data_IF_371100675860
#
_entry.id   IF_371100675860
#
_cell.length_a   1.000
_cell.length_b   1.000
_cell.length_c   1.000
_cell.angle_alpha   90.00
_cell.angle_beta   90.00
_cell.angle_gamma   90.00
#
_symmetry.space_group_name_H-M   'P 1'
#
loop_
_entity.id
_entity.type
_entity.pdbx_description
1 polymer ?
#
# COMPACT_ATOMS: atom_id res chain seq x y z
N UNK A 1 7.30 53.01 42.05
CA UNK A 1 7.16 53.27 41.20
C UNK A 1 8.35 52.03 40.08
N UNK A 2 9.13 52.80 40.18
CA UNK A 2 10.20 52.10 39.80
C UNK A 2 10.98 50.88 40.15
N UNK A 3 10.85 50.43 41.45
CA UNK A 3 10.83 48.42 41.51
C UNK A 3 10.28 48.25 40.83
N UNK A 4 8.95 48.17 40.78
CA UNK A 4 8.10 47.53 40.04
C UNK A 4 7.80 47.51 38.72
N UNK A 5 8.44 48.35 37.83
CA UNK A 5 9.32 48.38 36.38
C UNK A 5 10.36 47.26 36.11
N UNK A 6 11.06 47.33 37.34
CA UNK A 6 12.52 46.99 37.47
C UNK A 6 12.53 45.19 37.78
N UNK A 7 11.12 44.87 38.58
CA UNK A 7 10.94 43.64 38.41
C UNK A 7 10.20 43.03 37.14
N UNK A 8 9.40 43.00 36.52
CA UNK A 8 8.74 42.98 35.12
C UNK A 8 9.34 42.84 34.74
N UNK A 9 10.53 44.05 34.04
CA UNK A 9 11.79 43.41 32.99
C UNK A 9 12.50 42.63 33.33
N UNK A 10 12.83 42.14 34.48
CA UNK A 10 13.58 40.80 34.96
C UNK A 10 12.46 39.53 34.52
N UNK A 11 11.19 39.88 34.80
CA UNK A 11 10.63 38.70 34.35
C UNK A 11 10.17 38.67 32.80
N UNK A 12 10.72 39.69 31.84
CA UNK A 12 10.02 39.55 30.81
C UNK A 12 11.94 39.21 30.05
N UNK A 13 13.03 39.00 30.91
CA UNK A 13 14.13 38.60 30.58
C UNK A 13 14.14 37.00 30.21
N UNK A 14 13.54 36.21 30.64
CA UNK A 14 13.36 35.18 31.22
C UNK A 14 12.51 34.40 30.60
N UNK A 15 11.56 34.98 29.24
CA UNK A 15 10.77 34.16 28.53
C UNK A 15 11.20 33.72 26.49
N UNK A 16 12.56 33.65 26.73
CA UNK A 16 13.47 32.96 25.86
C UNK A 16 13.19 31.54 25.43
N UNK A 17 12.28 30.91 25.82
CA UNK A 17 12.12 29.31 25.35
C UNK A 17 12.60 28.95 24.16
N UNK A 18 13.37 28.96 23.59
CA UNK A 18 14.11 28.62 22.36
C UNK A 18 13.16 26.96 22.19
N UNK A 19 11.60 27.05 21.52
CA UNK A 19 11.29 25.62 21.20
C UNK A 19 12.47 25.45 19.85
N UNK A 20 13.43 24.10 20.29
CA UNK A 20 13.76 23.69 19.30
C UNK A 20 13.17 22.48 18.95
N UNK A 21 13.09 22.46 17.55
CA UNK A 21 12.05 21.31 16.95
C UNK A 21 12.63 19.96 17.59
N UNK A 22 11.84 18.73 17.89
CA UNK A 22 12.57 17.55 17.96
C UNK A 22 13.57 17.11 16.83
N UNK A 23 14.43 16.52 16.98
CA UNK A 23 15.19 15.60 16.35
C UNK A 23 14.73 14.15 16.36
N UNK A 24 14.58 13.75 14.90
CA UNK A 24 13.44 12.60 15.09
C UNK A 24 14.81 11.67 14.69
N UNK A 25 15.58 10.27 15.36
CA UNK A 25 16.83 9.58 14.73
C UNK A 25 16.03 8.92 13.49
N UNK A 26 16.80 8.03 12.88
CA UNK A 26 16.26 6.70 12.30
C UNK A 26 15.26 5.61 12.93
N UNK A 27 16.77 5.12 13.79
CA UNK A 27 15.88 4.76 15.24
C UNK A 27 14.82 4.73 15.67
N UNK A 28 14.09 5.63 15.85
CA UNK A 28 12.67 6.15 16.21
C UNK A 28 11.76 5.36 15.47
N UNK A 29 11.84 5.33 14.71
CA UNK A 29 10.96 4.51 13.30
C UNK A 29 10.98 3.18 13.32
N UNK A 30 11.68 2.77 13.80
CA UNK A 30 11.63 1.04 14.05
C UNK A 30 10.55 0.02 14.89
N UNK A 31 9.80 0.77 15.25
CA UNK A 31 8.34 0.55 15.25
C UNK A 31 7.18 0.67 14.61
N UNK A 32 7.26 1.56 13.44
CA UNK A 32 6.61 2.06 12.74
C UNK A 32 6.18 1.08 11.79
N UNK A 33 4.92 0.47 12.08
CA UNK A 33 5.01 -0.72 10.58
C UNK A 33 3.48 0.12 9.63
N UNK A 34 3.80 -0.36 8.20
CA UNK A 34 3.06 0.11 7.12
C UNK A 34 1.94 -0.53 7.47
N UNK A 35 0.93 0.03 7.66
CA UNK A 35 -0.78 -0.49 7.13
C UNK A 35 -1.12 -0.26 6.35
N UNK A 36 -1.95 -1.08 5.79
CA UNK A 36 -2.90 -0.64 4.61
C UNK A 36 -4.46 0.02 5.55
N UNK A 37 -4.33 1.37 4.73
CA UNK A 37 -5.49 2.03 5.38
C UNK A 37 -6.99 1.65 4.35
N UNK A 38 -6.64 1.22 3.34
CA UNK A 38 -7.71 0.65 2.70
C UNK A 38 -7.74 1.59 1.08
N UNK A 39 -8.91 1.85 0.21
CA UNK A 39 -9.95 0.97 0.67
C UNK A 39 -9.50 -0.56 0.03
N UNK A 40 -10.30 -1.04 0.49
CA UNK A 40 -10.35 -2.62 0.72
C UNK A 40 -10.54 -3.75 -0.93
N UNK A 41 -10.87 -2.44 -1.54
CA UNK A 41 -11.92 -2.76 -2.85
C UNK A 41 -10.62 -3.10 -4.04
N UNK A 42 -10.39 -3.86 -4.71
CA UNK A 42 -9.03 -4.09 -5.55
C UNK A 42 -9.14 -3.00 -6.53
N UNK A 43 -7.33 -2.92 -6.74
CA UNK A 43 -7.02 -1.79 -7.58
C UNK A 43 -6.58 -2.26 -8.66
N UNK A 44 -6.10 -1.32 -9.83
CA UNK A 44 -6.45 -1.70 -10.87
C UNK A 44 -6.17 -3.10 -11.85
N UNK A 45 -6.78 -4.01 -11.94
CA UNK A 45 -6.60 -5.19 -12.60
C UNK A 45 -6.34 -4.90 -14.35
N UNK A 46 -4.99 -5.68 -14.94
CA UNK A 46 -4.77 -6.45 -16.15
C UNK A 46 -5.47 -7.55 -16.94
N UNK A 47 -5.63 -8.08 -15.74
CA UNK A 47 -6.65 -9.57 -16.18
C UNK A 47 -7.27 -10.36 -15.09
N UNK A 48 -8.46 -10.45 -15.02
CA UNK A 48 -9.25 -11.64 -14.08
C UNK A 48 -9.50 -12.94 -14.63
N UNK A 49 -9.78 -13.59 -13.73
CA UNK A 49 -10.20 -15.25 -13.58
C UNK A 49 -10.91 -15.52 -12.48
N UNK A 50 -12.16 -15.97 -12.73
CA UNK A 50 -13.19 -16.87 -11.92
C UNK A 50 -12.93 -18.38 -11.90
N UNK A 51 -13.36 -19.29 -10.77
CA UNK A 51 -12.90 -20.72 -10.84
C UNK A 51 -14.41 -21.66 -10.97
N UNK A 52 -14.56 -22.32 -12.07
CA UNK A 52 -15.70 -23.28 -12.31
C UNK A 52 -16.49 -23.83 -10.37
N UNK A 53 -17.49 -24.03 -10.39
CA UNK A 53 -18.66 -24.26 -9.53
C UNK A 53 -17.92 -23.47 -7.80
N UNK A 54 -16.91 -22.68 -8.15
CA UNK A 54 -16.74 -21.56 -6.98
C UNK A 54 -17.51 -19.83 -7.05
N UNK A 55 -18.36 -19.66 -7.40
CA UNK A 55 -19.39 -18.48 -7.76
C UNK A 55 -18.55 -17.16 -6.89
N UNK A 56 -18.00 -17.43 -5.77
CA UNK A 56 -17.56 -15.83 -5.10
C UNK A 56 -15.69 -16.18 -5.47
N UNK A 57 -15.29 -17.23 -5.97
CA UNK A 57 -13.60 -17.41 -5.79
C UNK A 57 -12.63 -17.16 -7.32
N UNK A 58 -12.57 -15.73 -7.12
CA UNK A 58 -11.82 -15.17 -8.27
C UNK A 58 -10.56 -14.85 -8.15
N UNK A 59 -9.58 -14.74 -9.30
CA UNK A 59 -8.10 -14.21 -9.24
C UNK A 59 -8.21 -12.94 -10.03
N UNK A 60 -7.65 -12.37 -9.46
CA UNK A 60 -6.69 -10.98 -10.68
C UNK A 60 -5.32 -10.88 -10.56
N UNK A 61 -4.89 -10.32 -11.42
CA UNK A 61 -3.18 -9.62 -12.08
C UNK A 61 -3.21 -8.32 -11.96
N UNK A 62 -2.50 -7.81 -11.07
CA UNK A 62 -2.48 -6.37 -10.70
C UNK A 62 -1.54 -5.76 -11.83
N UNK A 63 -1.94 -4.63 -12.00
CA UNK A 63 -0.69 -3.85 -13.27
C UNK A 63 0.64 -3.86 -12.33
N UNK A 64 0.26 -3.38 -10.94
CA UNK A 64 1.91 -3.00 -9.87
C UNK A 64 2.57 -4.81 -9.36
N UNK A 65 1.69 -5.65 -10.21
CA UNK A 65 2.11 -7.01 -9.66
C UNK A 65 1.35 -7.65 -8.89
N UNK A 66 1.88 -8.57 -8.39
CA UNK A 66 1.33 -10.06 -7.89
C UNK A 66 0.01 -10.76 -8.39
N UNK A 67 -0.29 -11.64 -7.52
CA UNK A 67 -1.38 -12.18 -7.84
C UNK A 67 -2.97 -12.18 -6.71
N UNK A 68 -3.79 -11.47 -6.82
CA UNK A 68 -4.74 -11.22 -5.74
C UNK A 68 -6.45 -12.04 -5.84
N UNK A 69 -6.38 -12.90 -4.70
CA UNK A 69 -7.36 -13.57 -4.86
C UNK A 69 -8.50 -12.90 -3.60
N UNK A 70 -9.74 -13.13 -4.24
CA UNK A 70 -10.84 -13.26 -3.10
C UNK A 70 -11.61 -14.64 -3.01
N UNK A 71 -12.18 -14.77 -2.02
CA UNK A 71 -13.17 -15.30 -1.74
C UNK A 71 -14.57 -15.43 -1.30
N UNK A 72 -15.03 -13.11 -1.43
CA UNK A 72 -16.20 -13.05 -0.86
C UNK A 72 -16.56 -12.15 -2.02
N UNK A 73 -16.46 -12.60 -3.13
CA UNK A 73 -16.77 -12.06 -4.29
C UNK A 73 -16.39 -10.54 -4.94
N UNK A 74 -15.25 -10.52 -4.13
CA UNK A 74 -14.48 -9.10 -4.75
C UNK A 74 -14.64 -7.90 -3.35
N UNK A 75 -15.05 -8.35 -1.98
CA UNK A 75 -15.40 -7.14 -1.25
C UNK A 75 -13.75 -7.13 -0.78
N UNK A 76 -13.26 -8.63 -0.20
CA UNK A 76 -11.94 -8.33 0.04
C UNK A 76 -10.67 -9.52 -0.93
N UNK A 77 -9.50 -8.36 -0.94
CA UNK A 77 -8.53 -9.35 -1.75
C UNK A 77 -7.41 -9.64 -1.03
N UNK A 78 -6.74 -10.79 -0.92
CA UNK A 78 -5.58 -11.25 -0.36
C UNK A 78 -4.37 -11.18 -1.87
N UNK A 79 -3.45 -10.84 -1.43
CA UNK A 79 -1.82 -11.27 -2.41
C UNK A 79 -1.84 -12.68 -1.87
N UNK A 80 -1.62 -13.56 -3.06
CA UNK A 80 -1.08 -14.56 -3.07
C UNK A 80 0.33 -14.99 -3.94
N UNK A 81 0.98 -14.00 -4.50
CA UNK A 81 2.28 -14.28 -5.32
C UNK A 81 3.35 -14.26 -4.14
N UNK A 82 4.20 -15.45 -4.10
CA UNK A 82 5.26 -15.57 -3.64
C UNK A 82 6.22 -14.27 -4.37
N UNK A 83 7.28 -13.23 -3.26
CA UNK A 83 7.54 -12.48 -3.12
C UNK A 83 8.97 -12.17 -4.46
N UNK A 84 8.52 -13.26 -5.38
CA UNK A 84 9.36 -12.94 -7.04
C UNK A 84 9.09 -12.77 -8.05
N UNK A 85 7.50 -12.62 -8.23
CA UNK A 85 7.07 -12.00 -9.94
C UNK A 85 6.82 -10.84 -9.27
N UNK A 86 7.30 -9.63 -10.05
CA UNK A 86 7.05 -8.04 -10.16
C UNK A 86 6.48 -7.65 -11.81
N UNK A 87 6.54 -6.54 -11.47
CA UNK A 87 5.75 -6.23 -12.55
C UNK A 87 4.16 -6.41 -13.30
N UNK A 88 4.22 -5.95 -14.18
CA UNK A 88 2.10 -6.22 -14.75
C UNK A 88 1.69 -7.49 -14.76
N UNK A 89 0.35 -8.24 -14.51
CA UNK A 89 -0.16 -9.69 -14.58
C UNK A 89 -0.96 -9.26 -15.26
N UNK A 90 -0.69 -9.39 -17.22
CA UNK A 90 -1.54 -9.31 -18.13
C UNK A 90 -2.47 -10.44 -18.58
N UNK A 91 -2.11 -12.37 -17.73
CA UNK A 91 -2.84 -13.19 -17.78
C UNK A 91 -2.66 -13.98 -16.92
N UNK A 92 -4.49 -14.35 -16.70
CA UNK A 92 -4.15 -15.44 -15.75
C UNK A 92 -5.47 -16.52 -15.91
N UNK A 93 -5.10 -17.58 -15.89
CA UNK A 93 -5.86 -18.90 -16.28
C UNK A 93 -6.06 -19.99 -15.19
N UNK A 94 -7.17 -20.32 -14.51
CA UNK A 94 -7.46 -21.31 -13.78
C UNK A 94 -7.25 -23.15 -14.63
N UNK A 95 -6.98 -23.87 -14.37
CA UNK A 95 -6.81 -24.74 -14.96
C UNK A 95 -7.90 -25.64 -14.58
N UNK A 96 -8.64 -26.35 -15.80
CA UNK A 96 -9.98 -26.60 -15.77
C UNK A 96 -9.67 -28.47 -15.46
N UNK A 97 -8.85 -29.02 -15.62
CA UNK A 97 -8.90 -30.28 -14.74
C UNK A 97 -8.56 -30.25 -13.45
N UNK A 98 -7.74 -29.54 -12.84
CA UNK A 98 -7.33 -29.36 -11.45
C UNK A 98 -7.33 -27.80 -11.02
N UNK A 99 -8.07 -27.19 -10.11
CA UNK A 99 -8.44 -25.97 -9.97
C UNK A 99 -7.60 -24.79 -9.32
N UNK A 100 -6.83 -26.33 -8.41
CA UNK A 100 -5.59 -25.62 -7.69
C UNK A 100 -4.41 -24.91 -8.17
N UNK A 101 -4.04 -25.43 -10.05
CA UNK A 101 -3.03 -24.84 -10.74
C UNK A 101 -4.16 -23.64 -11.35
N UNK A 102 -2.94 -22.30 -11.57
CA UNK A 102 -3.34 -21.08 -11.82
C UNK A 102 -2.01 -20.95 -12.94
N UNK A 103 -1.81 -20.56 -13.90
CA UNK A 103 -1.05 -20.52 -15.22
C UNK A 103 -1.43 -18.65 -14.82
N UNK A 104 0.24 -18.05 -15.02
CA UNK A 104 0.24 -16.69 -15.11
C UNK A 104 1.11 -15.80 -15.82
N UNK A 105 0.42 -15.24 -16.75
CA UNK A 105 1.51 -14.51 -17.89
C UNK A 105 1.77 -13.08 -17.65
N UNK A 106 3.07 -12.41 -16.94
CA UNK A 106 3.46 -10.98 -16.87
C UNK A 106 3.19 -10.59 -18.08
N UNK A 107 3.27 -8.93 -17.77
CA UNK A 107 3.41 -7.90 -19.19
C UNK A 107 1.79 -7.57 -18.64
N UNK A 108 1.77 -6.09 -19.22
CA UNK A 108 1.02 -5.46 -19.17
C UNK A 108 0.21 -4.95 -20.75
N UNK A 109 -1.17 -5.27 -20.72
CA UNK A 109 -1.85 -5.02 -22.10
C UNK A 109 -2.40 -3.83 -22.36
N UNK A 110 -2.36 -3.15 -20.95
CA UNK A 110 -2.74 -1.60 -21.57
C UNK A 110 -1.54 -0.46 -21.92
N UNK A 111 -1.23 -0.17 -22.79
CA UNK A 111 -0.45 0.78 -23.16
C UNK A 111 0.01 2.07 -22.08
N UNK A 112 0.77 2.51 -21.63
CA UNK A 112 0.88 3.92 -20.48
C UNK A 112 1.34 4.74 -21.95
N UNK A 113 1.01 6.06 -21.69
CA UNK A 113 1.66 7.28 -22.54
C UNK A 113 2.63 7.19 -22.13
N UNK A 114 3.26 6.99 -20.70
CA UNK A 114 4.59 6.79 -20.41
C UNK A 114 5.45 5.51 -20.66
N UNK A 115 4.49 4.78 -21.43
CA UNK A 115 6.32 3.72 -21.62
C UNK A 115 6.49 3.95 -23.26
N UNK A 116 7.61 5.44 -23.21
CA UNK A 116 8.14 5.28 -23.73
C UNK A 116 9.63 5.20 -23.14
N UNK A 117 10.59 4.23 -23.99
CA UNK A 117 12.21 4.41 -23.74
C UNK A 117 12.81 3.92 -24.72
#
# INVERSE_FOLDING_TARGET
MRFFTSLLAILLSFSGLNSQSQNFQESDYGALEYRLLGPFRGGRSAAVTGVPNQPNLYYFGATGGGIWKTKDGGRTWENISDDYFGGSIGAIAVSKSDPNVIYVGGGEKTVRGNVSS
#
